data_IF_676760447282
#
_entry.id   IF_676760447282
#
_cell.length_a   1.000
_cell.length_b   1.000
_cell.length_c   1.000
_cell.angle_alpha   90.00
_cell.angle_beta   90.00
_cell.angle_gamma   90.00
#
_symmetry.space_group_name_H-M   'P 1'
#
loop_
_entity.id
_entity.type
_entity.pdbx_description
1 polymer ?
#
# COMPACT_ATOMS: atom_id res chain seq x y z
N UNK A 1 0.19 10.70 -13.12
CA UNK A 1 1.25 11.28 -12.88
C UNK A 1 1.04 9.99 -11.28
N UNK A 2 1.76 9.62 -11.11
CA UNK A 2 1.63 8.37 -9.66
C UNK A 2 3.11 8.75 -9.11
N UNK A 3 4.28 8.44 -9.61
CA UNK A 3 5.75 8.53 -9.09
C UNK A 3 6.32 9.62 -9.00
N UNK A 4 6.04 10.69 -9.83
CA UNK A 4 6.84 11.91 -9.71
C UNK A 4 5.65 12.25 -8.33
N UNK A 5 4.39 12.22 -8.18
CA UNK A 5 3.67 12.62 -6.77
C UNK A 5 4.32 11.90 -5.51
N UNK A 6 4.81 10.72 -5.72
CA UNK A 6 5.37 9.59 -4.63
C UNK A 6 6.80 10.32 -4.05
N UNK A 7 7.37 10.95 -5.42
CA UNK A 7 8.97 11.24 -5.50
C UNK A 7 8.64 12.51 -4.72
N UNK A 8 7.91 13.30 -4.90
CA UNK A 8 7.53 14.51 -4.31
C UNK A 8 7.30 14.68 -2.79
N UNK A 9 6.50 13.89 -2.72
CA UNK A 9 6.20 13.42 -0.81
C UNK A 9 7.18 12.66 -0.67
N UNK A 10 8.14 11.85 -0.66
CA UNK A 10 8.99 11.61 0.10
C UNK A 10 10.25 12.72 0.08
N UNK A 11 10.50 13.32 -0.85
CA UNK A 11 11.61 14.59 -0.88
C UNK A 11 10.99 15.61 0.42
N UNK A 12 9.58 16.30 0.64
CA UNK A 12 8.88 16.56 1.38
C UNK A 12 9.03 15.93 2.75
N UNK A 13 9.02 14.99 3.23
CA UNK A 13 8.26 14.07 4.39
C UNK A 13 9.79 13.23 4.99
N UNK A 14 10.46 12.39 3.85
CA UNK A 14 11.69 11.33 4.15
C UNK A 14 12.38 11.83 3.28
N UNK A 15 13.13 12.48 2.67
CA UNK A 15 14.19 12.56 1.44
C UNK A 15 15.13 11.09 1.78
N UNK A 16 15.63 10.71 3.22
CA UNK A 16 16.32 9.72 3.18
C UNK A 16 15.71 8.39 2.49
N UNK A 17 14.50 8.37 2.11
CA UNK A 17 13.90 7.34 1.08
C UNK A 17 14.17 7.18 -0.20
N UNK A 18 15.14 6.50 -0.85
CA UNK A 18 15.12 6.08 -1.81
C UNK A 18 14.19 5.33 -2.77
N UNK A 19 13.61 5.96 -4.03
CA UNK A 19 12.83 5.05 -4.96
C UNK A 19 13.79 4.23 -5.32
N UNK A 20 13.33 3.02 -5.73
CA UNK A 20 13.99 1.70 -6.18
C UNK A 20 13.15 1.19 -7.37
N UNK A 21 13.34 1.85 -8.48
CA UNK A 21 12.86 1.41 -10.22
C UNK A 21 13.60 0.35 -10.69
N UNK A 22 12.88 -0.75 -11.28
CA UNK A 22 13.51 -1.66 -11.85
C UNK A 22 13.01 -1.83 -13.29
N UNK A 23 13.58 -2.04 -14.54
CA UNK A 23 12.93 -2.35 -15.64
C UNK A 23 11.90 -3.47 -15.90
N UNK A 24 12.03 -4.17 -14.48
CA UNK A 24 10.65 -5.28 -14.89
C UNK A 24 9.68 -5.05 -13.87
N UNK A 25 8.02 -5.21 -14.53
CA UNK A 25 7.41 -5.34 -13.74
C UNK A 25 7.32 -6.15 -12.41
N UNK A 26 6.89 -5.06 -11.10
CA UNK A 26 6.61 -5.50 -10.07
C UNK A 26 5.15 -5.30 -9.49
N UNK A 27 3.91 -5.72 -10.82
CA UNK A 27 2.61 -5.32 -10.44
C UNK A 27 1.97 -5.99 -9.45
N UNK A 28 2.34 -7.73 -9.50
CA UNK A 28 2.00 -8.62 -8.44
C UNK A 28 2.97 -8.49 -7.34
N UNK A 29 2.41 -9.19 -5.88
CA UNK A 29 3.55 -9.57 -5.10
C UNK A 29 4.19 -11.04 -5.20
N UNK A 30 4.12 -11.38 -6.16
CA UNK A 30 5.32 -12.95 -6.53
C UNK A 30 6.50 -12.08 -7.33
N UNK A 31 5.44 -11.09 -8.31
CA UNK A 31 6.58 -10.35 -9.53
C UNK A 31 7.71 -9.25 -8.32
N UNK A 32 6.90 -8.64 -7.57
CA UNK A 32 7.80 -7.64 -6.68
C UNK A 32 8.45 -8.55 -5.73
N UNK A 33 8.30 -9.70 -5.40
CA UNK A 33 9.34 -10.14 -4.24
C UNK A 33 10.19 -11.02 -5.25
N UNK A 34 9.78 -11.77 -6.38
CA UNK A 34 11.40 -12.45 -7.17
C UNK A 34 12.00 -10.85 -7.45
N UNK A 35 11.74 -9.82 -7.90
CA UNK A 35 12.30 -8.94 -8.60
C UNK A 35 13.47 -8.33 -7.01
N UNK A 36 13.01 -7.63 -6.28
CA UNK A 36 14.06 -7.26 -5.09
C UNK A 36 14.55 -8.63 -4.10
N UNK A 37 14.67 -9.72 -4.79
CA UNK A 37 14.88 -10.61 -3.99
C UNK A 37 14.58 -10.86 -2.28
N UNK A 38 13.15 -11.14 -2.17
CA UNK A 38 12.70 -11.12 -1.21
C UNK A 38 11.39 -11.98 -0.21
N UNK A 39 10.82 -12.51 0.26
CA UNK A 39 9.78 -13.15 0.45
C UNK A 39 8.44 -12.40 -0.15
N UNK A 40 7.72 -13.50 -0.08
CA UNK A 40 6.17 -12.57 -0.55
C UNK A 40 5.66 -11.59 0.35
N UNK A 41 5.47 -11.95 1.22
CA UNK A 41 5.40 -11.57 2.63
C UNK A 41 5.89 -9.57 3.00
N UNK A 42 6.88 -9.92 2.56
CA UNK A 42 7.93 -8.63 2.59
C UNK A 42 7.10 -7.44 1.89
N UNK A 43 6.63 -8.08 1.08
CA UNK A 43 5.80 -6.88 0.32
C UNK A 43 4.42 -6.26 0.82
N UNK A 44 4.80 -5.30 1.01
CA UNK A 44 3.75 -4.57 1.58
C UNK A 44 2.77 -3.72 0.38
N UNK A 45 1.86 -4.77 0.28
CA UNK A 45 1.04 -4.39 -1.12
C UNK A 45 0.17 -3.42 -0.52
N UNK A 46 -0.71 -2.55 -1.05
CA UNK A 46 -1.88 -1.68 -0.74
C UNK A 46 -3.43 -2.08 -1.38
N UNK A 47 -4.26 -1.90 -0.76
CA UNK A 47 -5.60 -2.45 -1.10
C UNK A 47 -6.29 -1.36 -0.88
N UNK A 48 -6.81 -1.05 -1.80
CA UNK A 48 -8.11 0.27 -2.20
C UNK A 48 -9.75 -0.37 -2.08
N UNK A 49 -10.19 0.41 -0.78
CA UNK A 49 -11.39 -0.55 -0.45
C UNK A 49 -12.23 0.48 -0.29
N UNK A 50 -14.11 0.62 -0.76
CA UNK A 50 -14.80 1.27 -0.08
C UNK A 50 -15.76 0.60 0.81
N UNK A 51 -15.96 1.44 2.03
CA UNK A 51 -16.77 0.97 3.36
C UNK A 51 -18.29 2.25 3.29
N UNK A 52 -18.88 1.78 2.90
CA UNK A 52 -20.01 2.90 2.34
C UNK A 52 -19.94 3.73 1.40
N UNK A 53 -19.55 5.19 2.11
CA UNK A 53 -19.56 6.29 1.38
C UNK A 53 -18.22 6.46 0.90
N UNK A 54 -17.21 5.96 1.90
CA UNK A 54 -15.71 6.11 2.01
C UNK A 54 -15.01 5.27 1.88
N UNK A 55 -14.29 5.83 0.91
CA UNK A 55 -12.63 5.10 0.63
C UNK A 55 -11.75 5.39 1.07
N UNK A 56 -10.81 3.65 1.35
CA UNK A 56 -9.84 3.67 2.63
C UNK A 56 -8.79 2.80 1.92
N UNK A 57 -7.93 3.39 2.27
CA UNK A 57 -6.25 2.26 1.94
C UNK A 57 -5.92 1.26 3.06
N UNK A 58 -6.10 0.01 2.82
CA UNK A 58 -5.37 -1.17 3.69
C UNK A 58 -4.20 -1.93 2.73
N UNK A 59 -2.54 -1.49 3.98
CA UNK A 59 -1.28 -1.73 3.43
C UNK A 59 -1.68 -3.03 4.36
N UNK A 60 -0.95 -4.29 3.89
CA UNK A 60 -1.37 -5.39 4.01
C UNK A 60 0.27 -6.31 3.79
N UNK A 61 1.05 -7.20 4.31
CA UNK A 61 1.98 -8.28 3.95
C UNK A 61 1.54 -9.09 2.85
N UNK A 62 2.34 -8.68 1.44
CA UNK A 62 1.88 -9.75 0.28
C UNK A 62 0.81 -10.79 0.18
N UNK A 63 1.44 -11.70 1.15
CA UNK A 63 0.69 -13.14 1.09
C UNK A 63 -0.60 -13.28 2.00
N UNK A 64 -0.69 -12.21 2.67
CA UNK A 64 -2.63 -11.90 3.58
C UNK A 64 -2.96 -12.26 2.36
N UNK A 65 -4.29 -11.95 3.28
CA UNK A 65 -5.64 -12.09 2.57
C UNK A 65 -7.04 -11.26 3.46
N UNK A 66 -7.75 -10.36 2.96
CA UNK A 66 -8.33 -9.75 3.77
C UNK A 66 -9.49 -10.84 4.20
N UNK A 67 -10.11 -10.57 5.69
CA UNK A 67 -10.95 -11.41 6.41
C UNK A 67 -12.31 -10.75 6.25
N UNK A 68 -12.96 -10.63 5.62
CA UNK A 68 -14.65 -9.43 5.76
C UNK A 68 -15.15 -9.85 6.94
N UNK A 69 -14.91 -10.35 8.21
CA UNK A 69 -15.62 -10.19 9.20
C UNK A 69 -14.86 -9.79 10.19
N UNK A 70 -13.35 -9.67 9.87
CA UNK A 70 -12.77 -8.69 10.48
C UNK A 70 -12.76 -6.98 10.19
N UNK A 71 -13.26 -6.89 9.03
CA UNK A 71 -13.72 -5.64 8.13
C UNK A 71 -14.44 -5.08 8.35
N UNK A 72 -15.29 -6.26 8.54
CA UNK A 72 -17.09 -5.59 9.05
C UNK A 72 -16.62 -5.20 10.51
N UNK A 73 -16.32 -5.69 11.42
CA UNK A 73 -15.87 -4.95 12.99
C UNK A 73 -15.17 -4.31 12.91
N UNK A 74 -14.04 -3.66 12.14
CA UNK A 74 -13.40 -2.68 12.27
C UNK A 74 -13.93 -1.61 11.78
N UNK A 75 -14.52 -1.56 10.56
CA UNK A 75 -15.23 -0.34 9.82
C UNK A 75 -16.55 -0.03 10.20
N UNK A 76 -17.30 -0.99 10.87
CA UNK A 76 -18.60 -1.27 11.02
C UNK A 76 -19.61 -1.51 9.67
N UNK A 77 -18.71 -1.72 9.00
CA UNK A 77 -19.71 -2.22 7.45
C UNK A 77 -18.85 -2.71 6.42
N UNK A 78 -19.95 -3.77 5.79
CA UNK A 78 -18.90 -4.51 4.52
C UNK A 78 -18.17 -3.96 3.93
N UNK A 79 -16.62 -4.09 3.32
CA UNK A 79 -15.94 -3.30 2.41
C UNK A 79 -16.35 -4.12 1.57
N UNK A 80 -15.46 -3.52 0.31
CA UNK A 80 -15.74 -3.92 -1.08
C UNK A 80 -14.70 -3.03 -2.05
N UNK A 81 -13.76 -4.07 -2.64
CA UNK A 81 -12.66 -3.66 -3.57
C UNK A 81 -13.07 -2.71 -4.51
N UNK A 82 -12.10 -1.79 -4.86
CA UNK A 82 -12.38 -0.50 -5.66
C UNK A 82 -12.53 -1.05 -7.19
N UNK A 83 -13.25 -0.55 -8.14
CA UNK A 83 -13.07 -1.05 -9.78
C UNK A 83 -11.63 -0.18 -9.92
N UNK A 84 -10.82 -0.84 -11.18
CA UNK A 84 -9.79 0.05 -11.68
C UNK A 84 -9.83 1.50 -11.87
N UNK A 85 -11.20 1.56 -12.12
CA UNK A 85 -11.23 3.28 -12.58
C UNK A 85 -11.20 4.15 -11.21
N UNK A 86 -12.05 3.19 -10.49
CA UNK A 86 -12.30 3.83 -9.10
C UNK A 86 -10.81 3.90 -7.99
N UNK A 87 -9.92 2.94 -8.38
CA UNK A 87 -8.94 3.03 -7.96
C UNK A 87 -7.94 4.37 -8.36
N UNK A 88 -7.69 4.50 -9.93
CA UNK A 88 -7.32 5.72 -10.38
C UNK A 88 -7.75 6.87 -10.10
N UNK A 89 -8.82 7.06 -10.02
CA UNK A 89 -9.23 8.50 -9.70
C UNK A 89 -9.04 8.33 -7.82
N UNK A 90 -9.63 7.59 -7.43
CA UNK A 90 -9.25 8.07 -5.68
C UNK A 90 -7.42 8.03 -4.98
N UNK A 91 -6.54 7.59 -5.60
CA UNK A 91 -5.23 7.52 -5.67
C UNK A 91 -4.70 8.33 -6.46
N UNK A 92 -5.03 8.47 -8.08
CA UNK A 92 -3.99 9.08 -8.88
C UNK A 92 -2.88 7.78 -9.37
N UNK A 93 -3.04 6.58 -8.28
CA UNK A 93 -1.98 5.54 -8.86
C UNK A 93 -2.41 4.29 -9.91
N UNK A 94 -1.95 4.14 -10.59
CA UNK A 94 -2.08 2.76 -11.80
C UNK A 94 -2.22 1.64 -10.59
N UNK A 95 -3.05 0.37 -11.30
CA UNK A 95 -3.81 -0.44 -10.61
C UNK A 95 -1.74 -1.33 -10.62
N UNK A 96 -1.57 -1.81 -9.41
CA UNK A 96 -0.49 -2.76 -9.25
C UNK A 96 0.75 -2.13 -8.98
N UNK A 97 0.69 -0.54 -9.14
CA UNK A 97 1.14 0.48 -8.47
C UNK A 97 0.77 1.20 -7.48
N UNK A 98 -0.35 1.27 -6.68
CA UNK A 98 -1.25 1.41 -5.60
C UNK A 98 0.07 1.49 -4.30
N UNK A 99 -0.34 3.01 -3.88
CA UNK A 99 0.95 2.56 -2.55
C UNK A 99 0.02 4.12 -1.63
N UNK A 100 0.98 3.98 -0.17
CA UNK A 100 0.06 5.30 0.59
C UNK A 100 0.51 6.22 0.47
N UNK A 101 1.74 6.45 -0.36
CA UNK A 101 2.38 7.95 -0.60
C UNK A 101 1.59 8.59 -1.81
N UNK A 102 2.11 9.99 -1.85
CA UNK A 102 1.63 10.73 -3.26
C UNK A 102 0.42 10.94 -3.95
N UNK A 103 -0.48 10.36 -3.08
CA UNK A 103 -1.95 10.17 -3.10
C UNK A 103 -2.72 11.32 -3.94
N UNK A 104 -3.41 11.24 -4.85
CA UNK A 104 -3.99 12.36 -5.56
C UNK A 104 -5.13 13.27 -4.61
N UNK A 105 -5.72 12.66 -3.64
CA UNK A 105 -6.81 12.45 -2.49
C UNK A 105 -6.47 12.17 -1.37
N UNK A 106 -6.66 13.06 -0.01
CA UNK A 106 -6.19 12.75 0.94
C UNK A 106 -7.19 11.18 1.42
N UNK A 107 -6.40 9.88 1.73
CA UNK A 107 -7.54 9.04 1.81
C UNK A 107 -6.89 8.33 3.84
N UNK A 108 -8.07 7.99 4.44
CA UNK A 108 -7.40 6.90 5.19
C UNK A 108 -6.88 6.00 4.64
N UNK A 109 -5.20 6.13 5.65
CA UNK A 109 -4.63 4.66 5.30
C UNK A 109 -4.44 3.82 6.77
N UNK A 110 -4.77 2.52 6.79
CA UNK A 110 -5.07 1.53 7.57
C UNK A 110 -3.01 0.55 7.25
N UNK A 111 -2.63 0.14 8.07
CA UNK A 111 -1.63 -0.55 8.56
C UNK A 111 -1.97 -1.88 9.40
N UNK A 112 -2.23 -3.13 8.05
CA UNK A 112 -2.45 -4.42 9.04
C UNK A 112 -1.46 -4.97 9.66
N UNK A 113 -1.83 -5.54 11.27
CA UNK A 113 -0.81 -6.05 12.06
C UNK A 113 0.54 -7.25 11.32
N UNK A 114 -0.10 -7.58 10.35
CA UNK A 114 0.62 -8.88 9.60
C UNK A 114 2.33 -8.38 9.03
N UNK A 115 2.03 -6.68 8.72
CA UNK A 115 3.24 -6.32 8.42
C UNK A 115 4.47 -6.02 9.83
N UNK A 116 3.56 -5.95 10.86
CA UNK A 116 4.72 -6.03 11.86
C UNK A 116 5.59 -7.10 12.34
N UNK A 117 5.52 -8.71 11.54
CA UNK A 117 6.52 -9.90 11.32
C UNK A 117 7.34 -9.13 10.89
N UNK A 118 7.71 -8.09 9.71
CA UNK A 118 8.99 -7.96 9.39
C UNK A 118 9.38 -6.31 9.98
N UNK A 119 11.27 -6.57 9.99
CA UNK A 119 11.42 -5.51 9.92
C UNK A 119 11.96 -4.07 9.03
N UNK A 120 11.72 -5.17 7.52
CA UNK A 120 11.68 -4.37 6.62
C UNK A 120 10.79 -4.68 5.39
N UNK A 121 9.77 -4.14 4.69
CA UNK A 121 8.89 -4.01 3.85
C UNK A 121 8.94 -3.17 2.95
N UNK A 122 8.52 -4.01 1.63
CA UNK A 122 8.71 -2.86 0.01
C UNK A 122 7.06 -2.65 -0.65
N UNK A 123 6.45 -1.81 0.29
CA UNK A 123 5.38 -0.89 -0.67
C UNK A 123 5.88 -0.84 -2.22
N UNK A 124 4.91 -0.80 -3.02
CA UNK A 124 4.67 0.16 -4.39
C UNK A 124 5.09 1.89 -4.39
N UNK A 125 5.79 2.61 -4.98
CA UNK A 125 5.91 3.74 -5.37
C UNK A 125 5.45 4.33 -6.34
N UNK A 126 3.89 4.50 -6.28
CA UNK A 126 3.47 4.66 -7.50
C UNK A 126 3.45 4.26 -8.74
N UNK A 127 4.30 3.44 -9.29
CA UNK A 127 4.20 2.68 -10.52
C UNK A 127 4.41 1.09 -10.17
N UNK A 128 4.33 0.56 -11.51
CA UNK A 128 3.64 -0.92 -11.61
C UNK A 128 5.42 -1.87 -11.73
N UNK A 129 6.51 -0.81 -11.23
CA UNK A 129 8.24 -1.29 -11.49
C UNK A 129 8.69 -0.58 -10.63
N UNK A 130 8.26 -0.36 -9.79
CA UNK A 130 9.17 0.73 -8.34
C UNK A 130 8.41 0.45 -6.96
N UNK A 131 9.22 0.45 -5.96
CA UNK A 131 8.80 0.16 -4.52
C UNK A 131 10.05 1.39 -3.49
N UNK A 132 9.90 0.69 -2.06
CA UNK A 132 10.80 1.84 -1.34
C UNK A 132 10.92 0.83 -0.84
N UNK A 133 12.27 0.76 -0.09
CA UNK A 133 12.48 -0.26 1.34
C UNK A 133 12.38 0.47 2.52
N UNK A 134 11.26 0.70 3.60
CA UNK A 134 10.93 0.85 4.61
C UNK A 134 10.06 0.02 5.76
N UNK A 135 10.69 0.79 7.27
CA UNK A 135 9.98 -0.21 7.90
C UNK A 135 8.79 -0.29 8.30
N UNK A 136 7.56 -0.94 8.57
CA UNK A 136 6.69 -0.88 8.79
C UNK A 136 5.98 0.04 9.79
N UNK A 137 6.71 0.31 10.81
CA UNK A 137 6.81 1.69 11.72
C UNK A 137 6.81 3.05 11.11
N UNK A 138 8.02 3.01 10.21
CA UNK A 138 7.90 4.46 9.54
C UNK A 138 6.63 4.79 8.43
N UNK A 139 6.40 3.44 7.74
CA UNK A 139 5.44 3.60 6.73
C UNK A 139 4.19 4.24 7.36
N UNK A 140 3.95 3.84 8.71
CA UNK A 140 2.63 4.07 8.99
C UNK A 140 2.46 5.25 9.95
N UNK A 141 4.02 6.30 10.56
CA UNK A 141 4.27 7.43 10.59
C UNK A 141 4.25 8.74 9.22
N UNK A 142 4.74 8.20 8.40
CA UNK A 142 4.65 8.82 7.42
C UNK A 142 3.19 8.90 6.68
N UNK A 143 2.47 8.10 6.46
CA UNK A 143 0.79 7.71 6.39
C UNK A 143 0.12 8.42 7.39
N UNK A 144 0.81 8.69 8.28
CA UNK A 144 -0.57 8.83 9.49
C UNK A 144 -1.74 7.71 10.15
N UNK A 145 -0.46 6.25 9.43
CA UNK A 145 -1.83 5.25 9.47
C UNK A 145 -2.09 4.35 11.08
N UNK A 146 -3.79 4.52 10.90
CA UNK A 146 -4.21 3.98 12.38
C UNK A 146 -3.84 2.15 11.73
N UNK A 147 -3.20 1.41 12.69
CA UNK A 147 -2.99 -0.11 12.72
C UNK A 147 -4.17 -0.96 13.14
N UNK A 148 -4.88 -2.05 12.49
CA UNK A 148 -5.47 -2.48 12.46
C UNK A 148 -5.51 -4.51 12.27
N UNK A 149 -5.98 -4.93 12.50
CA UNK A 149 -6.29 -6.37 12.38
C UNK A 149 -7.48 -6.93 11.55
N UNK A 150 -7.06 -6.71 9.83
CA UNK A 150 -8.50 -7.11 9.19
C UNK A 150 -7.87 -7.51 7.88
N UNK A 151 -6.68 -8.93 8.22
CA UNK A 151 -6.12 -9.92 7.16
C UNK A 151 -6.47 -11.33 7.95
N UNK A 152 -6.09 -12.36 7.50
CA UNK A 152 -6.02 -13.76 7.91
C UNK A 152 -4.60 -13.91 6.75
#
# INVERSE_FOLDING_TARGET
MSLQSVRQFLADHAPDIEIIELNQSTATVELAAKAHNVEPGQIAKTLSLKVKDTIILVVAKGDARLDNKKLKTTFGAKARMLSSDEVVNATGHPVGGVCPFGLEHPLPVYCDISLKGYNEVLPAAGATHSAVRITPERMAELTSATWVDVCQ
#
